data_IF_225951415870
#
_entry.id   IF_225951415870
#
_cell.length_a   1.000
_cell.length_b   1.000
_cell.length_c   1.000
_cell.angle_alpha   90.00
_cell.angle_beta   90.00
_cell.angle_gamma   90.00
#
_symmetry.space_group_name_H-M   'P 1'
#
loop_
_entity.id
_entity.type
_entity.pdbx_description
1 polymer ?
#
# COMPACT_ATOMS: atom_id res chain seq x y z
N UNK A 1 0.50 1.98 22.20
CA UNK A 1 0.43 0.93 21.79
C UNK A 1 -1.10 0.89 21.09
N UNK A 2 -1.33 0.74 20.11
CA UNK A 2 -2.47 0.79 19.44
C UNK A 2 -3.65 -0.29 19.53
N UNK A 3 -2.94 -1.20 19.52
CA UNK A 3 -3.42 -2.78 19.44
C UNK A 3 -4.99 -3.00 20.56
N UNK A 4 -4.78 -2.35 22.02
CA UNK A 4 -6.16 -2.76 22.59
C UNK A 4 -6.91 -1.84 22.28
N UNK A 5 -6.84 -0.42 21.43
CA UNK A 5 -7.81 0.45 21.41
C UNK A 5 -8.11 -0.01 19.85
N UNK A 6 -7.18 -0.62 18.83
CA UNK A 6 -8.33 -1.40 18.02
C UNK A 6 -8.85 -2.68 18.26
N UNK A 7 -8.55 -3.69 19.14
CA UNK A 7 -9.06 -4.72 19.79
C UNK A 7 -10.51 -4.32 20.70
N UNK A 8 -10.38 -2.94 20.60
CA UNK A 8 -11.85 -2.70 21.61
C UNK A 8 -12.79 -2.08 20.32
N UNK A 9 -12.18 -1.55 19.57
CA UNK A 9 -12.98 -0.90 18.30
C UNK A 9 -13.48 -2.25 17.04
N UNK A 10 -12.89 -3.76 17.07
CA UNK A 10 -13.34 -5.07 16.78
C UNK A 10 -14.35 -5.36 17.46
N UNK A 11 -14.91 -5.38 19.19
CA UNK A 11 -15.31 -6.05 19.73
C UNK A 11 -16.97 -5.52 19.31
N UNK A 12 -16.43 -3.88 19.19
CA UNK A 12 -17.86 -3.13 18.55
C UNK A 12 -18.48 -3.74 17.62
N UNK A 13 -18.14 -4.27 16.78
CA UNK A 13 -18.97 -4.96 15.29
C UNK A 13 -18.67 -6.39 15.42
N UNK A 14 -19.74 -7.46 16.67
CA UNK A 14 -19.12 -8.78 16.64
C UNK A 14 -20.18 -9.27 15.46
N UNK A 15 -21.08 -8.82 14.13
CA UNK A 15 -21.41 -9.41 13.25
C UNK A 15 -20.67 -9.38 12.03
N UNK A 16 -18.94 -8.26 12.40
CA UNK A 16 -18.10 -8.55 11.61
C UNK A 16 -16.64 -9.39 11.84
N UNK A 17 -16.04 -10.24 10.70
CA UNK A 17 -15.50 -10.55 11.26
C UNK A 17 -13.52 -10.29 10.50
N UNK A 18 -13.01 -9.80 11.87
CA UNK A 18 -12.20 -9.03 11.60
C UNK A 18 -10.79 -10.06 12.10
N UNK A 19 -9.42 -9.79 11.65
CA UNK A 19 -8.42 -10.55 11.87
C UNK A 19 -7.09 -9.85 11.87
N UNK A 20 -6.65 -9.55 13.24
CA UNK A 20 -5.39 -8.38 13.62
C UNK A 20 -4.40 -8.95 13.53
N UNK A 21 -3.64 -8.75 12.60
CA UNK A 21 -1.70 -9.04 12.83
C UNK A 21 -0.83 -7.99 13.42
N UNK A 22 -0.26 -8.29 14.17
CA UNK A 22 0.59 -7.28 14.86
C UNK A 22 2.36 -7.95 14.40
N UNK A 23 2.30 -7.37 12.73
CA UNK A 23 3.29 -7.87 12.43
C UNK A 23 3.59 -6.67 10.98
N UNK A 24 4.69 -6.85 10.40
CA UNK A 24 4.90 -5.97 9.27
C UNK A 24 5.11 -6.51 8.08
N UNK A 25 4.08 -6.11 7.18
CA UNK A 25 4.23 -7.10 5.66
C UNK A 25 5.70 -6.98 5.05
N UNK A 26 6.30 -7.88 4.08
CA UNK A 26 7.49 -8.16 3.98
C UNK A 26 7.78 -8.87 2.65
N UNK A 27 8.61 -9.12 2.04
CA UNK A 27 9.16 -10.08 1.05
C UNK A 27 9.78 -11.46 1.55
N UNK A 28 10.31 -10.60 2.81
CA UNK A 28 10.94 -11.96 3.70
C UNK A 28 10.84 -12.09 5.00
N UNK A 29 10.99 -13.48 5.29
CA UNK A 29 10.94 -13.88 6.73
C UNK A 29 11.61 -12.88 7.96
N UNK A 30 11.63 -13.38 9.41
CA UNK A 30 12.02 -12.77 10.35
C UNK A 30 11.33 -11.47 10.88
N UNK A 31 12.41 -10.96 11.28
CA UNK A 31 12.15 -9.71 12.34
C UNK A 31 12.67 -8.61 11.29
N UNK A 32 11.82 -7.43 11.21
CA UNK A 32 12.16 -5.92 11.28
C UNK A 32 12.39 -4.96 12.28
N UNK A 33 12.86 -3.72 12.10
CA UNK A 33 13.23 -3.09 12.92
C UNK A 33 11.88 -1.59 12.42
N UNK A 34 11.30 -1.22 13.18
CA UNK A 34 9.72 -0.46 12.98
C UNK A 34 10.25 0.65 13.77
N UNK A 35 10.24 1.75 13.68
CA UNK A 35 10.42 3.27 13.93
C UNK A 35 8.81 3.45 14.25
N UNK A 36 9.08 3.90 16.22
CA UNK A 36 7.69 4.93 16.37
C UNK A 36 8.08 6.11 16.55
N UNK A 37 7.24 6.83 15.45
CA UNK A 37 7.05 8.34 15.56
C UNK A 37 5.78 8.83 16.69
N UNK A 38 6.32 9.57 18.09
CA UNK A 38 5.67 9.49 19.22
C UNK A 38 4.49 10.60 18.67
N UNK A 39 4.86 11.85 18.27
CA UNK A 39 3.61 12.59 17.85
C UNK A 39 3.44 12.53 16.86
N UNK A 40 3.13 11.85 15.86
CA UNK A 40 2.95 11.40 14.17
C UNK A 40 2.94 10.25 14.06
N UNK A 41 1.69 9.16 15.05
CA UNK A 41 2.04 7.83 14.86
C UNK A 41 1.68 7.14 13.61
N UNK A 42 0.90 8.18 12.56
CA UNK A 42 0.80 7.99 11.06
C UNK A 42 1.98 7.73 10.12
N UNK A 43 3.23 8.21 10.80
CA UNK A 43 4.63 8.14 9.76
C UNK A 43 5.37 7.58 10.45
N UNK A 44 4.92 6.30 11.36
CA UNK A 44 5.42 5.59 12.17
C UNK A 44 6.03 4.36 10.91
N UNK A 45 7.17 4.14 10.38
CA UNK A 45 7.95 3.13 9.42
C UNK A 45 8.69 1.99 9.55
N UNK A 46 8.88 1.25 8.98
CA UNK A 46 9.88 0.23 8.81
C UNK A 46 11.67 0.92 8.75
N UNK A 47 12.61 0.55 9.58
CA UNK A 47 13.53 1.18 9.97
C UNK A 47 14.29 1.13 8.47
N UNK A 48 15.24 1.92 7.50
CA UNK A 48 15.73 1.15 6.59
C UNK A 48 17.33 0.64 7.02
N UNK A 49 17.86 1.47 8.43
CA UNK A 49 18.94 0.85 9.19
C UNK A 49 18.83 0.29 10.30
N UNK A 50 19.67 -1.05 10.51
CA UNK A 50 19.40 -2.20 11.58
C UNK A 50 20.25 -1.54 12.46
N UNK A 51 19.35 -1.88 13.73
CA UNK A 51 19.43 -1.59 15.08
C UNK A 51 18.63 -0.45 16.09
N UNK A 52 17.52 0.28 14.91
CA UNK A 52 16.94 1.35 15.85
C UNK A 52 15.56 1.10 15.60
N UNK A 53 14.93 1.28 16.50
CA UNK A 53 13.33 0.44 16.94
C UNK A 53 12.83 -0.36 17.55
N UNK A 54 11.39 -0.88 17.19
CA UNK A 54 11.14 -2.20 17.90
C UNK A 54 11.30 -3.27 17.14
N UNK A 55 11.49 -4.81 17.51
CA UNK A 55 11.13 -5.18 16.58
C UNK A 55 10.08 -6.19 16.28
N UNK A 56 9.66 -5.70 15.17
CA UNK A 56 8.36 -6.54 14.57
C UNK A 56 8.57 -7.61 13.58
N UNK A 57 7.60 -8.69 14.59
CA UNK A 57 7.73 -10.18 12.92
C UNK A 57 7.60 -9.29 11.39
N UNK A 58 8.27 -10.07 10.55
CA UNK A 58 7.59 -10.06 9.25
C UNK A 58 6.45 -11.06 8.69
N UNK A 59 5.44 -10.46 8.19
CA UNK A 59 4.39 -11.24 7.45
C UNK A 59 4.58 -11.28 6.09
N UNK A 60 4.25 -12.41 5.54
CA UNK A 60 4.75 -12.73 3.69
C UNK A 60 2.82 -13.38 3.49
N UNK A 61 3.01 -12.04 2.52
CA UNK A 61 1.29 -12.41 2.49
C UNK A 61 0.62 -13.30 2.04
N UNK A 62 1.87 -14.31 0.86
CA UNK A 62 1.65 -15.30 -0.34
C UNK A 62 1.58 -16.05 0.74
N UNK A 63 2.02 -16.26 1.73
CA UNK A 63 2.04 -17.70 2.63
C UNK A 63 0.58 -17.51 3.45
N UNK A 64 0.77 -16.24 3.88
CA UNK A 64 -0.69 -15.79 4.63
C UNK A 64 -1.65 -16.32 4.06
N UNK A 65 -1.87 -16.08 3.07
CA UNK A 65 -2.91 -16.30 1.80
C UNK A 65 -3.26 -17.80 1.72
N UNK A 66 -2.14 -18.44 1.45
CA UNK A 66 -2.27 -20.27 1.44
C UNK A 66 -2.59 -20.65 2.58
N UNK A 67 -1.98 -20.35 3.96
CA UNK A 67 -2.36 -20.82 5.06
C UNK A 67 -3.61 -21.00 6.01
N UNK A 68 -4.46 -19.65 5.63
CA UNK A 68 -5.47 -19.21 5.87
C UNK A 68 -6.88 -19.94 5.00
N UNK A 69 -6.27 -20.31 3.63
CA UNK A 69 -7.32 -20.96 2.54
C UNK A 69 -7.92 -19.34 1.82
N UNK A 70 -7.06 -18.59 1.87
CA UNK A 70 -7.84 -17.28 1.29
C UNK A 70 -7.67 -17.23 -0.06
N UNK A 71 -8.33 -17.38 -1.10
CA UNK A 71 -8.47 -17.53 -2.12
C UNK A 71 -8.81 -16.43 -3.30
N UNK A 72 -9.09 -15.50 -2.72
CA UNK A 72 -9.40 -14.20 -3.33
C UNK A 72 -9.95 -12.68 -2.65
N UNK A 73 -9.22 -12.10 -2.66
CA UNK A 73 -9.21 -10.77 -2.08
C UNK A 73 -10.18 -9.55 -2.94
N UNK A 74 -11.17 -8.71 -2.45
CA UNK A 74 -12.00 -8.03 -3.53
C UNK A 74 -11.09 -6.82 -3.46
N UNK A 75 -10.61 -6.24 -2.03
CA UNK A 75 -10.22 -5.18 -1.90
C UNK A 75 -8.69 -5.36 -0.91
N UNK A 76 -7.50 -4.60 -1.26
CA UNK A 76 -6.57 -3.90 -0.36
C UNK A 76 -6.18 -2.39 -0.51
N UNK A 77 -6.14 -1.74 0.84
CA UNK A 77 -5.17 -0.32 1.36
C UNK A 77 -3.89 -1.16 1.36
N UNK A 78 -3.02 -0.24 1.18
CA UNK A 78 -1.28 -0.30 1.06
C UNK A 78 -1.19 1.16 1.23
N UNK A 79 -0.72 1.20 2.94
CA UNK A 79 -0.40 2.44 3.40
C UNK A 79 0.63 2.16 4.41
N UNK A 80 2.11 2.11 4.01
CA UNK A 80 2.84 1.49 4.84
C UNK A 80 4.42 2.23 4.89
N UNK A 81 4.04 3.63 4.52
CA UNK A 81 5.06 4.69 4.82
C UNK A 81 6.53 3.95 3.81
N UNK A 82 6.62 4.06 3.07
CA UNK A 82 7.84 3.93 2.12
C UNK A 82 7.96 2.38 2.14
N UNK A 83 7.07 1.45 2.38
CA UNK A 83 7.33 0.04 2.44
C UNK A 83 6.35 -0.83 1.24
N UNK A 84 6.06 -0.05 0.72
CA UNK A 84 5.04 -0.19 -0.60
C UNK A 84 5.47 -1.74 -1.04
N UNK A 85 6.58 -1.31 -1.68
CA UNK A 85 7.37 -2.43 -3.08
C UNK A 85 8.13 -3.72 -2.47
N UNK A 86 8.57 -4.15 -1.28
CA UNK A 86 8.75 -5.08 -0.56
C UNK A 86 6.96 -5.67 0.26
N UNK A 87 6.32 -5.23 0.04
CA UNK A 87 5.45 -5.87 0.43
C UNK A 87 4.41 -6.31 -0.55
N UNK A 88 4.37 -5.48 -1.32
CA UNK A 88 3.95 -6.21 -3.04
C UNK A 88 5.25 -7.51 -3.41
N UNK A 89 6.02 -7.67 -3.21
CA UNK A 89 6.89 -8.25 -4.00
C UNK A 89 6.96 -9.84 -3.23
N UNK A 90 6.20 -9.51 -1.93
CA UNK A 90 5.90 -10.84 -0.54
C UNK A 90 4.77 -11.10 -1.01
N UNK A 91 3.92 -10.68 -1.89
CA UNK A 91 2.30 -10.69 -2.59
C UNK A 91 2.42 -11.56 -3.71
N UNK A 92 3.39 -11.61 -4.50
CA UNK A 92 3.76 -11.49 -6.02
C UNK A 92 3.06 -12.69 -6.65
N UNK A 93 3.03 -14.04 -5.77
CA UNK A 93 2.29 -14.75 -6.60
C UNK A 93 0.48 -14.55 -6.58
N UNK A 94 -0.06 -13.70 -5.40
CA UNK A 94 -1.48 -13.83 -5.31
C UNK A 94 -1.67 -12.64 -6.43
N UNK A 95 -1.16 -11.84 -6.14
CA UNK A 95 -1.22 -10.82 -7.66
C UNK A 95 -0.94 -11.28 -8.91
N UNK A 96 -0.13 -12.02 -9.28
CA UNK A 96 0.31 -12.74 -10.62
C UNK A 96 -0.93 -13.52 -10.52
N UNK A 97 -1.36 -14.22 -9.79
CA UNK A 97 -2.61 -15.34 -10.22
C UNK A 97 -3.68 -14.28 -10.11
N UNK A 98 -3.82 -12.79 -10.07
CA UNK A 98 -4.93 -11.62 -10.37
C UNK A 98 -6.11 -12.48 -9.15
N UNK A 99 -5.75 -12.71 -7.80
CA UNK A 99 -6.18 -13.02 -6.42
C UNK A 99 -6.60 -11.89 -5.76
N UNK A 100 -6.44 -10.69 -6.19
CA UNK A 100 -6.41 -9.74 -5.91
C UNK A 100 -7.06 -8.65 -6.75
N UNK A 101 -8.54 -7.98 -6.78
CA UNK A 101 -9.38 -7.98 -7.53
C UNK A 101 -8.72 -6.45 -7.81
N UNK A 102 -8.42 -5.50 -6.37
CA UNK A 102 -8.13 -4.28 -6.70
C UNK A 102 -6.99 -3.73 -5.10
N UNK A 103 -6.58 -2.87 -5.36
CA UNK A 103 -6.03 -2.02 -4.64
C UNK A 103 -5.73 -0.76 -4.51
N UNK A 104 -5.42 0.11 -3.46
CA UNK A 104 -5.11 1.27 -2.80
C UNK A 104 -3.98 1.44 -2.32
N UNK A 105 -3.17 2.33 -2.92
CA UNK A 105 -2.17 2.49 -2.65
C UNK A 105 -1.30 4.18 -2.18
N UNK A 106 -0.49 3.89 -1.37
CA UNK A 106 -0.49 5.66 -1.01
C UNK A 106 1.22 5.49 -1.40
N UNK A 107 1.19 6.66 -2.33
CA UNK A 107 2.38 6.94 -3.04
C UNK A 107 3.11 8.32 -2.43
N UNK A 108 3.97 8.16 -1.40
CA UNK A 108 4.99 9.28 -1.09
C UNK A 108 5.97 9.27 -1.31
N UNK A 109 7.03 10.33 -2.13
CA UNK A 109 8.27 10.42 -2.98
C UNK A 109 9.28 10.30 -1.75
N UNK A 110 8.84 11.41 -0.72
CA UNK A 110 9.72 11.23 -0.22
C UNK A 110 10.02 9.60 1.01
N UNK A 111 8.95 8.98 1.17
CA UNK A 111 8.43 7.87 1.81
C UNK A 111 9.86 6.72 1.08
N UNK A 112 9.33 6.64 -0.51
CA UNK A 112 10.26 5.81 -0.94
C UNK A 112 11.76 6.48 -1.14
N UNK A 113 11.91 7.70 -1.21
CA UNK A 113 13.21 8.11 -1.13
C UNK A 113 13.95 7.77 0.06
N UNK A 114 13.61 7.12 1.82
CA UNK A 114 14.32 7.35 2.99
C UNK A 114 14.87 5.49 2.38
N UNK A 115 14.45 4.89 2.02
CA UNK A 115 14.71 3.65 1.17
C UNK A 115 15.74 3.27 0.29
N UNK A 116 16.12 4.93 -0.53
CA UNK A 116 16.89 4.56 -2.02
C UNK A 116 16.38 4.43 -2.98
N UNK A 117 14.89 3.97 -3.07
CA UNK A 117 13.86 3.77 -4.67
C UNK A 117 13.32 4.61 -4.76
N UNK A 118 13.31 4.56 -6.01
CA UNK A 118 12.27 5.42 -7.01
C UNK A 118 10.60 5.49 -6.59
N UNK A 119 10.24 6.62 -6.84
CA UNK A 119 8.96 6.96 -6.63
C UNK A 119 7.43 6.00 -7.01
N UNK A 120 8.18 5.78 -8.20
CA UNK A 120 6.96 4.49 -9.74
C UNK A 120 8.03 3.43 -9.34
N UNK A 121 8.43 3.08 -8.39
CA UNK A 121 8.97 1.33 -8.38
C UNK A 121 7.98 0.43 -7.75
N UNK A 122 7.09 0.52 -6.92
CA UNK A 122 5.93 -0.01 -6.63
C UNK A 122 4.84 -0.31 -7.64
N UNK A 123 4.81 1.30 -8.42
CA UNK A 123 3.61 1.20 -9.60
C UNK A 123 4.43 0.19 -10.63
N UNK A 124 5.62 0.70 -10.77
CA UNK A 124 6.09 -0.71 -12.28
C UNK A 124 5.68 -2.11 -11.74
N UNK A 125 5.74 -2.13 -10.55
CA UNK A 125 6.50 -3.48 -9.95
C UNK A 125 4.35 -3.99 -10.86
N UNK A 126 3.46 -3.42 -9.75
CA UNK A 126 1.79 -3.94 -9.69
C UNK A 126 1.34 -4.07 -11.47
N UNK A 127 2.03 -3.16 -12.02
CA UNK A 127 1.86 -2.62 -13.45
C UNK A 127 2.50 -3.62 -14.76
N UNK A 128 3.64 -4.53 -14.00
CA UNK A 128 3.87 -5.35 -14.53
C UNK A 128 3.64 -6.93 -14.37
N UNK A 129 2.14 -7.01 -13.54
CA UNK A 129 1.76 -8.08 -12.90
C UNK A 129 0.27 -7.84 -13.72
N UNK A 130 0.20 -7.18 -14.40
CA UNK A 130 -0.95 -6.98 -15.47
C UNK A 130 -2.26 -6.04 -14.80
N UNK A 131 -1.86 -5.20 -13.73
CA UNK A 131 -2.89 -4.11 -13.39
C UNK A 131 -2.93 -2.89 -14.02
N UNK A 132 -4.37 -2.41 -13.96
CA UNK A 132 -5.07 -1.07 -14.34
C UNK A 132 -4.07 0.03 -13.30
N UNK A 133 -3.57 0.72 -13.37
CA UNK A 133 -3.64 2.01 -13.00
C UNK A 133 -4.12 3.37 -12.78
N UNK A 134 -4.81 3.58 -12.10
CA UNK A 134 -5.80 4.55 -11.77
C UNK A 134 -5.51 6.21 -10.80
N UNK A 135 -5.74 7.50 -11.31
CA UNK A 135 -5.06 8.11 -10.27
C UNK A 135 -7.13 8.65 -9.52
N UNK A 136 -6.86 9.00 -8.04
CA UNK A 136 -8.57 9.26 -7.79
C UNK A 136 -8.10 11.00 -8.26
N UNK A 137 -9.57 11.40 -8.69
CA UNK A 137 -9.68 12.47 -9.06
C UNK A 137 -9.96 13.54 -8.11
N UNK A 138 -10.39 13.23 -6.67
CA UNK A 138 -10.59 13.84 -5.45
C UNK A 138 -9.69 13.95 -4.27
N UNK A 139 -8.85 13.04 -4.46
CA UNK A 139 -7.43 13.59 -3.68
C UNK A 139 -6.68 14.31 -3.56
N UNK A 140 -6.34 15.46 -2.85
CA UNK A 140 -5.83 16.35 -2.70
C UNK A 140 -4.78 16.99 -3.45
N UNK A 141 -5.05 17.09 -5.02
CA UNK A 141 -3.65 16.99 -5.50
C UNK A 141 -3.04 18.63 -5.51
N UNK A 142 -3.92 19.35 -4.49
CA UNK A 142 -3.61 20.83 -4.49
C UNK A 142 -2.19 21.10 -3.84
N UNK A 143 -1.44 19.79 -2.76
CA UNK A 143 -0.39 20.19 -1.71
C UNK A 143 1.26 20.34 -2.65
N UNK A 144 1.34 19.23 -3.60
CA UNK A 144 2.38 19.22 -4.28
C UNK A 144 2.55 19.57 -5.44
N UNK A 145 2.36 21.08 -6.38
CA UNK A 145 2.59 20.81 -7.40
C UNK A 145 2.06 21.05 -8.90
N UNK A 146 2.44 20.99 -10.03
CA UNK A 146 1.34 21.43 -11.37
C UNK A 146 0.61 19.65 -11.78
N UNK A 147 -0.65 20.24 -11.73
CA UNK A 147 -1.63 18.96 -11.60
C UNK A 147 -0.90 18.39 -13.09
N UNK A 148 -1.43 16.84 -12.94
CA UNK A 148 -1.43 16.15 -14.08
C UNK A 148 -2.19 16.75 -15.51
N UNK A 149 -1.79 17.18 -16.88
CA UNK A 149 -2.41 17.68 -17.60
C UNK A 149 -3.69 17.37 -18.03
N UNK A 150 -4.04 16.36 -17.70
CA UNK A 150 -5.33 15.13 -18.22
C UNK A 150 -6.36 14.54 -17.65
N UNK A 151 -6.57 15.25 -16.22
CA UNK A 151 -7.36 14.47 -15.78
C UNK A 151 -8.41 15.74 -15.97
N UNK A 152 -9.54 15.93 -17.19
CA UNK A 152 -10.84 16.50 -17.23
C UNK A 152 -11.50 15.30 -17.64
N UNK A 153 -12.60 14.73 -16.63
CA UNK A 153 -14.07 14.30 -16.97
C UNK A 153 -14.63 15.38 -17.61
N UNK A 154 -15.12 15.79 -18.78
CA UNK A 154 -16.38 16.30 -18.96
C UNK A 154 -17.67 15.62 -18.47
N UNK A 155 -18.46 16.39 -17.48
CA UNK A 155 -20.08 16.35 -16.70
C UNK A 155 -19.77 15.27 -16.05
N UNK A 156 -19.38 15.42 -14.55
CA UNK A 156 -19.65 15.31 -13.38
C UNK A 156 -19.71 13.63 -13.45
N UNK A 157 -18.60 12.78 -15.02
CA UNK A 157 -18.30 11.27 -14.43
C UNK A 157 -16.99 11.54 -14.04
N UNK A 158 -16.67 10.36 -13.96
CA UNK A 158 -15.51 9.44 -12.91
C UNK A 158 -14.11 10.24 -12.67
N UNK A 159 -13.91 10.20 -11.61
CA UNK A 159 -13.29 10.21 -10.24
C UNK A 159 -11.97 9.32 -10.76
N UNK A 160 -11.78 8.92 -11.99
CA UNK A 160 -10.19 8.17 -11.94
C UNK A 160 -10.07 8.08 -13.34
N UNK A 161 -8.99 8.56 -13.47
CA UNK A 161 -8.22 8.54 -15.01
C UNK A 161 -6.89 7.62 -14.76
N UNK A 162 -6.69 6.51 -16.05
CA UNK A 162 -6.04 5.82 -16.08
C UNK A 162 -4.43 6.46 -16.90
N UNK A 163 -3.54 5.74 -16.19
CA UNK A 163 -2.10 6.03 -16.74
C UNK A 163 -1.08 5.06 -16.63
N UNK A 164 -0.10 5.31 -16.86
CA UNK A 164 1.22 4.21 -16.80
C UNK A 164 1.88 4.85 -16.01
N UNK A 165 3.05 4.01 -15.06
CA UNK A 165 3.55 3.89 -14.03
C UNK A 165 5.11 5.40 -14.76
N UNK A 166 5.04 4.76 -15.72
CA UNK A 166 6.04 5.89 -16.23
C UNK A 166 5.67 7.39 -16.57
N UNK A 167 4.53 7.48 -16.21
CA UNK A 167 3.83 8.94 -16.49
C UNK A 167 3.74 9.21 -15.37
N UNK A 168 3.32 8.71 -14.04
CA UNK A 168 3.65 9.62 -12.85
C UNK A 168 4.80 10.01 -12.58
N UNK A 169 4.31 11.34 -11.74
CA UNK A 169 5.68 12.46 -11.86
C UNK A 169 6.16 12.11 -10.37
N UNK A 170 7.46 12.21 -10.78
CA UNK A 170 8.33 11.61 -9.55
C UNK A 170 8.29 12.27 -8.15
N UNK A 171 7.59 13.48 -8.22
CA UNK A 171 7.81 14.74 -6.91
C UNK A 171 6.13 14.60 -6.39
N UNK A 172 5.48 13.95 -7.35
CA UNK A 172 3.73 13.69 -6.56
C UNK A 172 3.25 12.60 -5.71
N UNK A 173 2.74 12.69 -4.78
CA UNK A 173 2.23 12.09 -3.70
C UNK A 173 0.37 12.27 -3.90
N UNK A 174 0.03 10.82 -3.79
CA UNK A 174 -1.43 10.41 -4.29
C UNK A 174 -1.86 9.12 -3.48
N UNK A 175 -2.80 8.70 -3.48
CA UNK A 175 -3.15 7.40 -3.93
C UNK A 175 -3.62 6.85 -5.13
N UNK A 176 -2.80 5.86 -5.23
CA UNK A 176 -3.50 5.22 -6.42
C UNK A 176 -4.16 3.77 -6.53
N UNK A 177 -5.27 3.65 -7.37
CA UNK A 177 -5.79 2.58 -7.62
C UNK A 177 -5.44 1.54 -8.45
N UNK A 178 -5.12 0.42 -8.14
CA UNK A 178 -4.41 -0.43 -8.89
C UNK A 178 -5.85 -1.57 -9.25
N UNK A 179 -6.41 -1.75 -10.60
CA UNK A 179 -7.28 -2.80 -10.77
C UNK A 179 -6.80 -3.99 -11.80
N UNK A 180 -6.85 -5.24 -10.95
CA UNK A 180 -6.49 -6.45 -11.68
C UNK A 180 -7.31 -6.75 -12.83
N UNK A 181 -6.87 -7.56 -13.97
CA UNK A 181 -7.68 -8.08 -15.00
C UNK A 181 -8.69 -8.60 -14.44
N UNK A 182 -10.05 -8.73 -15.51
CA UNK A 182 -10.76 -9.40 -15.33
C UNK A 182 -10.78 -10.75 -15.81
#
# INVERSE_FOLDING_TARGET
NLIPLLNQSIDLHPDQSFHLNHCCISDTHGKTNFQLEVNQSGQSHVCPAQGKGIEVPNLVLDEYCDQNQISCIDFAKIDLEGHELPSLQGWEKCLSAHRVNALYIEIMPQNQARYGRETIAPLVFIESLGYSLYLCKDSDFGHFGDKPKSIHGNNGSPLLAKFNASEYPDKFSTDILAIGPN
#
